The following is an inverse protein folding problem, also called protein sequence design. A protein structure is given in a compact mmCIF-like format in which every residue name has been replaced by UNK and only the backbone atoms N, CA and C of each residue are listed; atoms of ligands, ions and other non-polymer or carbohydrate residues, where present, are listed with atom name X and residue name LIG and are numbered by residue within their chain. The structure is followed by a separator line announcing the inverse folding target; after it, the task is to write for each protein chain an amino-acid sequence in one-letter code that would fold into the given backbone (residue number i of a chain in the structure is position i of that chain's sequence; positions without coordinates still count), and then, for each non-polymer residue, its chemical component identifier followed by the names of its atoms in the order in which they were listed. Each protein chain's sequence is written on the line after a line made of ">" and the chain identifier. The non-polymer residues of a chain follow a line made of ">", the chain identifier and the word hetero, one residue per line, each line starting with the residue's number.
data_IF_626951255165
#
_entry.id   IF_626951255165
#
_cell.length_a   1.000
_cell.length_b   1.000
_cell.length_c   1.000
_cell.angle_alpha   90.00
_cell.angle_beta   90.00
_cell.angle_gamma   90.00
#
_symmetry.space_group_name_H-M   'P 1'
#
loop_
_entity.id
_entity.type
_entity.pdbx_description
1 polymer ?
#
# COMPACT_ATOMS: atom_id res chain seq x y z
N UNK A 1 34.16 31.08 39.80
CA UNK A 1 32.66 30.46 39.18
C UNK A 1 32.37 30.52 37.89
N UNK A 2 32.66 29.14 37.42
CA UNK A 2 32.92 28.75 35.87
C UNK A 2 31.17 28.64 35.80
N UNK A 3 30.82 29.31 34.67
CA UNK A 3 28.95 29.50 34.38
C UNK A 3 29.30 28.02 33.51
N UNK A 4 28.81 26.86 33.24
CA UNK A 4 28.73 25.88 32.37
C UNK A 4 28.23 26.80 31.46
N UNK A 5 28.22 26.57 29.96
CA UNK A 5 27.83 26.94 28.58
C UNK A 5 26.88 26.03 27.98
N UNK A 6 25.68 25.54 28.22
CA UNK A 6 24.84 24.56 27.76
C UNK A 6 24.81 24.75 25.89
N UNK A 7 25.75 23.86 25.32
CA UNK A 7 26.14 23.34 24.28
C UNK A 7 24.74 22.89 23.71
N UNK A 8 23.95 23.69 22.84
CA UNK A 8 22.52 23.66 22.39
C UNK A 8 23.28 22.14 21.09
N UNK A 9 22.58 21.21 21.19
CA UNK A 9 23.18 20.01 20.37
C UNK A 9 22.32 20.58 19.28
N UNK A 10 22.99 20.88 18.28
CA UNK A 10 22.41 21.03 16.84
C UNK A 10 21.91 19.90 16.12
N UNK A 11 20.45 20.03 16.32
CA UNK A 11 19.46 18.97 15.56
C UNK A 11 19.72 19.02 13.88
N UNK A 12 20.21 18.32 13.19
CA UNK A 12 20.22 18.61 11.57
C UNK A 12 18.88 18.93 11.03
N UNK A 13 18.71 19.22 10.28
CA UNK A 13 17.40 19.38 9.79
C UNK A 13 17.15 18.48 8.71
N UNK A 14 15.84 17.46 9.17
CA UNK A 14 15.08 17.00 8.57
C UNK A 14 15.84 15.84 7.22
N UNK A 15 16.07 14.99 7.48
CA UNK A 15 16.08 13.73 6.92
C UNK A 15 15.15 12.90 7.13
N UNK A 16 14.10 13.78 6.02
CA UNK A 16 12.90 12.68 5.62
C UNK A 16 13.17 11.23 5.71
N UNK A 17 13.06 10.41 7.04
CA UNK A 17 13.37 9.14 7.08
C UNK A 17 11.62 8.61 6.01
N UNK A 18 11.66 8.19 5.23
CA UNK A 18 10.81 7.29 4.62
C UNK A 18 10.22 5.93 5.71
N UNK A 19 10.27 6.72 7.11
CA UNK A 19 9.59 5.14 8.02
C UNK A 19 8.36 5.48 8.41
N UNK A 20 7.77 4.61 7.44
CA UNK A 20 6.17 4.31 8.10
C UNK A 20 6.11 4.11 9.26
N UNK A 21 4.80 4.39 9.93
CA UNK A 21 4.59 3.96 11.53
C UNK A 21 3.07 3.67 11.20
N UNK A 22 2.81 2.85 12.27
CA UNK A 22 1.29 2.47 12.05
C UNK A 22 0.10 3.62 12.28
N UNK A 23 0.72 4.85 12.74
CA UNK A 23 -0.16 5.90 12.75
C UNK A 23 -0.20 6.40 10.80
N UNK A 24 0.86 6.84 10.31
CA UNK A 24 1.08 7.36 9.30
C UNK A 24 0.47 6.21 8.17
N UNK A 25 0.28 4.83 8.36
CA UNK A 25 -0.46 3.84 7.52
C UNK A 25 -1.47 3.97 7.75
N UNK A 26 -2.50 4.58 9.00
CA UNK A 26 -3.40 4.44 8.90
C UNK A 26 -4.03 5.86 8.52
N UNK A 27 -3.10 7.02 8.63
CA UNK A 27 -3.63 8.12 7.70
C UNK A 27 -3.23 8.48 6.45
N UNK A 28 -2.56 7.06 5.57
CA UNK A 28 -2.56 7.07 3.96
C UNK A 28 -3.85 6.12 3.71
N UNK A 29 -4.19 5.37 4.64
CA UNK A 29 -5.29 4.40 4.14
C UNK A 29 -6.79 5.29 4.19
N UNK A 30 -6.64 6.27 4.92
CA UNK A 30 -7.69 6.70 4.99
C UNK A 30 -7.80 8.41 4.24
N UNK A 31 -6.71 8.51 3.40
CA UNK A 31 -6.48 9.74 2.76
C UNK A 31 -6.72 9.03 1.43
N UNK A 32 -6.99 7.44 1.19
CA UNK A 32 -7.05 6.77 -0.02
C UNK A 32 -8.59 6.58 0.00
N UNK A 33 -9.24 6.37 0.68
CA UNK A 33 -10.55 6.18 1.61
C UNK A 33 -10.93 4.77 1.71
N UNK A 34 -9.60 3.62 1.93
CA UNK A 34 -9.68 2.70 2.22
C UNK A 34 -10.82 2.28 3.76
N UNK A 35 -11.72 1.56 3.75
CA UNK A 35 -12.55 1.95 4.82
C UNK A 35 -12.19 1.12 5.93
N UNK A 36 -12.21 1.17 6.91
CA UNK A 36 -12.09 0.75 8.21
C UNK A 36 -11.77 -0.35 8.55
N UNK A 37 -13.13 -1.18 8.07
CA UNK A 37 -13.33 -2.60 7.92
C UNK A 37 -12.80 -3.33 7.22
N UNK A 38 -11.88 -2.93 6.37
CA UNK A 38 -11.13 -3.80 5.24
C UNK A 38 -9.63 -3.95 6.28
N UNK A 39 -9.48 -3.79 7.58
CA UNK A 39 -8.26 -4.09 8.06
C UNK A 39 -8.07 -3.90 9.70
N UNK A 40 -7.38 -4.61 10.37
CA UNK A 40 -6.97 -4.34 11.21
C UNK A 40 -5.79 -3.97 11.56
N UNK A 41 -5.09 -3.09 12.72
CA UNK A 41 -3.73 -2.45 12.92
C UNK A 41 -3.93 -2.65 14.26
N UNK A 42 -3.44 -3.03 14.92
CA UNK A 42 -2.62 -3.67 16.10
C UNK A 42 -3.74 -3.58 17.16
N UNK A 43 -5.06 -3.72 17.44
CA UNK A 43 -6.16 -3.04 18.20
C UNK A 43 -6.69 -0.97 18.15
N UNK A 44 -5.38 -0.87 17.45
CA UNK A 44 -5.58 0.62 17.94
C UNK A 44 -6.62 1.28 16.33
N UNK A 45 -6.30 0.74 15.47
CA UNK A 45 -6.58 1.30 13.72
C UNK A 45 -7.93 0.11 12.92
N UNK A 46 -8.41 0.43 12.31
CA UNK A 46 -9.18 -0.25 11.19
C UNK A 46 -10.83 -1.17 11.99
N UNK A 47 -10.99 -2.47 11.59
CA UNK A 47 -12.22 -3.24 12.36
C UNK A 47 -11.48 -3.34 14.08
N UNK A 48 -12.55 -3.52 14.58
CA UNK A 48 -12.66 -3.80 15.96
C UNK A 48 -12.04 -5.40 16.27
N UNK A 49 -11.88 -6.45 15.42
CA UNK A 49 -11.07 -7.65 14.83
C UNK A 49 -10.55 -7.46 14.11
N UNK A 50 -10.05 -9.17 13.96
CA UNK A 50 -8.71 -9.35 13.18
C UNK A 50 -9.16 -10.27 12.07
N UNK A 51 -10.80 -11.07 12.17
CA UNK A 51 -11.32 -11.80 11.30
C UNK A 51 -11.67 -11.53 9.95
N UNK A 52 -11.41 -12.41 8.98
CA UNK A 52 -11.48 -12.04 7.39
C UNK A 52 -11.06 -10.17 7.21
N UNK A 53 -9.71 -10.44 7.29
CA UNK A 53 -9.38 -8.79 7.60
C UNK A 53 -7.66 -9.25 7.23
N UNK A 54 -6.93 -8.08 6.40
CA UNK A 54 -5.61 -8.17 6.30
C UNK A 54 -5.09 -8.07 8.13
N UNK A 55 -4.29 -7.63 8.54
CA UNK A 55 -4.26 -7.62 10.15
C UNK A 55 -2.62 -7.74 10.43
N UNK A 56 -2.10 -6.31 10.88
CA UNK A 56 -1.23 -6.19 11.15
C UNK A 56 -0.82 -6.37 12.55
N UNK A 57 0.15 -6.72 13.22
CA UNK A 57 -0.07 -7.18 14.80
C UNK A 57 1.67 -6.67 15.23
N UNK A 58 1.66 -5.82 15.97
CA UNK A 58 3.60 -5.57 16.88
C UNK A 58 3.08 -6.49 17.45
N UNK A 59 4.43 -7.77 17.78
CA UNK A 59 4.83 -8.90 18.65
C UNK A 59 6.14 -8.18 18.98
N UNK A 60 6.59 -9.06 20.24
CA UNK A 60 7.81 -8.89 20.93
C UNK A 60 9.28 -9.25 19.53
N UNK A 61 9.13 -10.66 18.88
CA UNK A 61 9.77 -10.89 18.36
C UNK A 61 9.65 -9.70 16.60
N UNK A 62 8.89 -9.23 16.69
CA UNK A 62 8.77 -8.41 15.97
C UNK A 62 7.14 -8.33 15.03
N UNK A 63 7.24 -7.21 14.18
CA UNK A 63 5.71 -7.25 13.21
C UNK A 63 5.14 -8.43 12.30
N UNK A 64 4.06 -8.69 12.57
CA UNK A 64 3.41 -10.00 11.26
C UNK A 64 2.16 -9.10 10.82
N UNK A 65 2.22 -9.84 9.28
CA UNK A 65 1.25 -8.82 8.56
C UNK A 65 0.53 -10.19 7.81
N UNK A 66 -0.43 -10.75 7.97
CA UNK A 66 -1.63 -11.56 7.78
C UNK A 66 -3.07 -11.61 7.52
N UNK A 67 -3.80 -12.47 6.99
CA UNK A 67 -5.04 -12.82 6.79
C UNK A 67 -5.68 -14.05 7.73
N UNK A 68 -6.66 -13.57 8.81
CA UNK A 68 -7.06 -14.53 9.15
C UNK A 68 -8.62 -14.92 8.52
N UNK A 69 -8.85 -16.25 8.28
CA UNK A 69 -9.98 -16.93 7.76
C UNK A 69 -10.58 -17.56 9.17
N UNK A 70 -11.46 -18.23 9.50
CA UNK A 70 -12.42 -19.31 10.21
C UNK A 70 -11.66 -19.17 11.53
N UNK A 71 -10.85 -18.16 11.90
CA UNK A 71 -9.76 -18.61 13.46
C UNK A 71 -8.20 -18.83 12.78
N UNK A 72 -8.20 -19.15 11.60
CA UNK A 72 -6.82 -19.62 11.07
C UNK A 72 -5.98 -18.60 10.53
N UNK A 73 -4.70 -18.07 10.74
CA UNK A 73 -3.74 -17.16 10.10
C UNK A 73 -3.63 -18.21 9.04
N UNK A 74 -3.65 -17.04 7.76
CA UNK A 74 -3.19 -17.41 6.73
C UNK A 74 -2.27 -16.24 6.29
N UNK A 75 -1.40 -16.55 4.96
CA UNK A 75 -0.41 -16.11 4.04
C UNK A 75 0.38 -14.90 5.38
N UNK A 76 0.57 -15.47 6.58
CA UNK A 76 1.83 -14.84 7.57
C UNK A 76 2.85 -14.71 6.92
N UNK A 77 3.19 -12.91 7.29
CA UNK A 77 4.45 -12.67 6.90
C UNK A 77 5.25 -11.87 8.23
N UNK A 78 6.40 -12.41 8.60
CA UNK A 78 7.11 -11.26 9.52
C UNK A 78 7.87 -10.52 8.87
N UNK A 79 8.22 -9.75 9.70
CA UNK A 79 9.18 -8.39 9.51
C UNK A 79 10.02 -7.89 10.40
N UNK A 80 11.11 -7.24 10.01
CA UNK A 80 11.79 -6.81 11.39
C UNK A 80 11.70 -5.74 12.25
N UNK A 81 11.09 -4.86 10.68
CA UNK A 81 10.75 -3.73 11.21
C UNK A 81 9.48 -3.10 11.35
N UNK A 82 8.53 -2.42 12.07
CA UNK A 82 7.20 -1.57 11.63
C UNK A 82 7.27 -1.12 10.60
N UNK A 83 8.49 -0.39 9.88
CA UNK A 83 7.95 0.43 8.59
C UNK A 83 8.27 -1.23 7.32
N UNK A 84 8.75 -2.08 7.13
CA UNK A 84 8.93 -2.98 6.63
C UNK A 84 7.32 -3.62 6.68
N UNK A 85 7.04 -3.67 8.09
CA UNK A 85 5.38 -4.25 7.68
C UNK A 85 4.16 -3.21 7.19
N UNK A 86 4.36 -2.12 7.71
CA UNK A 86 3.47 -1.08 7.36
C UNK A 86 3.59 -1.09 5.75
N UNK A 87 4.43 -0.76 5.21
CA UNK A 87 5.02 -0.62 3.68
C UNK A 87 3.68 -1.96 2.93
N UNK A 88 4.58 -3.17 3.54
CA UNK A 88 3.55 -4.50 3.09
C UNK A 88 2.08 -4.39 3.03
N UNK A 89 1.62 -4.15 4.04
CA UNK A 89 0.33 -3.33 4.09
C UNK A 89 -0.46 -2.88 3.33
N UNK A 90 0.25 -1.35 3.36
CA UNK A 90 0.05 0.10 2.63
C UNK A 90 -0.72 -0.67 0.82
N UNK A 91 0.84 -1.67 0.76
CA UNK A 91 0.64 -1.76 -0.92
C UNK A 91 -0.47 -2.98 -0.92
N UNK A 92 -0.63 -3.83 -0.12
CA UNK A 92 -1.39 -4.73 -0.55
C UNK A 92 -2.83 -4.11 -0.47
N UNK A 93 -3.42 -3.56 0.45
CA UNK A 93 -4.77 -2.74 0.69
C UNK A 93 -4.84 -1.67 -0.35
N UNK A 94 -3.95 -0.81 -1.05
CA UNK A 94 -3.96 -0.04 -2.21
C UNK A 94 -3.99 -0.78 -3.33
N UNK A 95 -3.66 -1.74 -3.54
CA UNK A 95 -3.76 -2.27 -4.75
C UNK A 95 -5.11 -3.25 -4.52
N UNK A 96 -5.47 -3.96 -4.05
CA UNK A 96 -7.34 -4.49 -3.45
C UNK A 96 -8.33 -2.98 -3.83
N UNK A 97 -8.07 -1.72 -2.88
CA UNK A 97 -8.44 -0.97 -2.90
C UNK A 97 -8.96 -0.49 -4.72
N UNK A 98 -7.71 -0.42 -5.58
CA UNK A 98 -7.23 0.18 -6.81
C UNK A 98 -8.34 -0.94 -7.62
N UNK A 99 -7.97 -2.04 -7.90
CA UNK A 99 -8.80 -3.39 -8.34
C UNK A 99 -10.58 -3.05 -8.17
N UNK A 100 -11.28 -2.94 -6.91
CA UNK A 100 -12.01 -2.69 -6.55
C UNK A 100 -12.77 -1.42 -7.12
N UNK A 101 -12.18 0.01 -7.01
CA UNK A 101 -12.42 1.12 -8.02
C UNK A 101 -12.71 0.58 -9.61
N UNK A 102 -11.87 0.52 -10.12
CA UNK A 102 -11.48 0.05 -11.46
C UNK A 102 -12.78 -0.79 -11.74
N UNK A 103 -13.10 -1.87 -10.84
CA UNK A 103 -14.52 -2.73 -11.39
C UNK A 103 -15.37 -1.99 -11.28
N UNK A 104 -15.55 -1.03 -10.48
CA UNK A 104 -17.11 0.03 -10.32
C UNK A 104 -17.24 1.00 -11.86
N UNK A 105 -16.05 0.84 -12.47
CA UNK A 105 -16.03 1.65 -14.25
C UNK A 105 -17.02 1.26 -15.15
N UNK A 106 -17.77 1.44 -15.58
CA UNK A 106 -19.14 1.05 -16.30
C UNK A 106 -18.39 1.67 -17.91
N UNK A 107 -18.52 0.67 -18.97
CA UNK A 107 -17.75 1.02 -19.78
C UNK A 107 -16.36 0.66 -19.97
N UNK A 108 -15.88 0.44 -19.29
CA UNK A 108 -14.57 0.00 -19.17
C UNK A 108 -13.93 -0.52 -20.53
N UNK A 109 -14.39 -1.69 -20.86
CA UNK A 109 -14.68 -2.77 -21.48
C UNK A 109 -14.17 -2.58 -23.59
N UNK A 110 -15.21 -0.85 -23.57
CA UNK A 110 -15.07 -0.59 -24.64
C UNK A 110 -13.92 0.91 -24.86
N UNK A 111 -13.38 0.87 -24.03
CA UNK A 111 -12.54 2.11 -23.70
C UNK A 111 -11.20 1.89 -24.43
N UNK A 112 -10.40 2.46 -25.16
CA UNK A 112 -8.71 2.16 -25.05
C UNK A 112 -7.89 2.21 -24.05
N UNK A 113 -6.70 1.71 -24.53
CA UNK A 113 -6.19 1.62 -23.38
C UNK A 113 -5.79 2.85 -22.77
N UNK A 114 -5.74 3.59 -22.98
CA UNK A 114 -5.33 5.58 -22.72
C UNK A 114 -6.24 5.91 -21.74
N UNK A 115 -8.09 5.31 -22.50
CA UNK A 115 -8.91 5.98 -21.73
C UNK A 115 -9.14 5.55 -20.36
N UNK A 116 -9.01 3.73 -20.44
CA UNK A 116 -8.83 3.28 -19.60
C UNK A 116 -7.77 3.64 -18.40
N UNK A 117 -6.93 3.76 -18.44
CA UNK A 117 -5.38 4.83 -17.87
C UNK A 117 -6.17 5.52 -17.01
N UNK A 118 -6.59 6.96 -17.73
CA UNK A 118 -7.12 7.75 -17.66
C UNK A 118 -8.38 7.71 -16.43
N UNK A 119 -9.39 7.34 -17.26
CA UNK A 119 -10.45 7.27 -15.95
C UNK A 119 -9.87 6.42 -14.75
N UNK A 120 -9.29 5.54 -14.67
CA UNK A 120 -8.45 4.65 -13.32
C UNK A 120 -8.03 5.71 -12.66
N UNK A 121 -7.38 6.53 -13.11
CA UNK A 121 -6.60 7.61 -12.13
C UNK A 121 -4.56 6.66 -12.49
N UNK A 122 -4.84 5.91 -13.25
CA UNK A 122 -3.47 5.33 -13.44
C UNK A 122 -2.49 5.01 -14.25
N UNK A 123 -2.62 6.68 -15.38
CA UNK A 123 -1.94 7.23 -16.60
C UNK A 123 -0.33 7.28 -15.71
N UNK A 124 -0.11 8.09 -14.18
CA UNK A 124 1.52 8.43 -14.22
C UNK A 124 1.90 7.50 -13.74
N UNK A 125 1.23 6.38 -12.75
CA UNK A 125 2.01 4.94 -11.88
C UNK A 125 2.33 4.39 -13.21
N UNK A 126 1.34 4.20 -14.24
CA UNK A 126 2.02 3.53 -15.35
C UNK A 126 3.00 3.79 -16.46
N UNK A 127 3.13 5.03 -16.36
CA UNK A 127 4.16 6.00 -16.99
C UNK A 127 5.37 5.64 -16.36
N UNK A 128 5.64 6.02 -15.26
CA UNK A 128 6.28 5.17 -14.04
C UNK A 128 7.41 4.24 -14.48
N UNK A 129 5.82 3.17 -14.20
CA UNK A 129 6.06 1.83 -14.09
C UNK A 129 7.01 0.87 -15.15
N UNK A 130 6.39 1.65 -16.38
CA UNK A 130 6.94 1.64 -18.48
C UNK A 130 8.89 1.87 -18.21
N UNK A 131 8.98 2.33 -17.22
CA UNK A 131 10.59 2.84 -17.28
C UNK A 131 11.18 2.04 -16.10
N UNK A 132 10.66 1.71 -14.82
CA UNK A 132 11.27 1.09 -13.82
C UNK A 132 10.76 0.15 -13.01
N UNK A 133 9.59 -0.66 -13.75
CA UNK A 133 8.84 -1.84 -12.90
C UNK A 133 8.19 -2.45 -14.14
N UNK A 134 8.21 -2.70 -15.18
CA UNK A 134 7.54 -3.56 -16.14
C UNK A 134 6.82 -4.74 -15.60
N UNK A 135 6.95 -5.05 -14.69
CA UNK A 135 6.65 -6.42 -13.78
C UNK A 135 4.96 -5.70 -13.18
N UNK A 136 4.83 -3.96 -13.25
CA UNK A 136 4.02 -3.24 -12.35
C UNK A 136 3.01 -3.05 -13.26
N UNK A 137 4.04 -2.43 -14.48
CA UNK A 137 3.00 -1.92 -15.64
C UNK A 137 2.22 -2.99 -16.52
N UNK A 138 2.59 -4.51 -16.33
CA UNK A 138 1.98 -5.38 -16.80
C UNK A 138 0.67 -5.48 -15.99
N UNK A 139 0.95 -5.90 -14.21
CA UNK A 139 -0.44 -5.60 -13.74
C UNK A 139 -1.19 -4.73 -13.63
N UNK A 140 -0.70 -3.25 -13.69
CA UNK A 140 -1.86 -2.34 -14.09
C UNK A 140 -2.54 -2.94 -15.36
N UNK A 141 -2.55 -2.85 -16.37
CA UNK A 141 -2.79 -3.51 -17.77
C UNK A 141 -3.98 -4.55 -17.73
N UNK A 142 -3.21 -5.47 -16.80
CA UNK A 142 -4.15 -7.02 -16.42
C UNK A 142 -5.59 -6.35 -15.46
N UNK A 143 -5.24 -5.23 -14.92
CA UNK A 143 -6.59 -5.27 -13.58
C UNK A 143 -7.52 -3.92 -14.71
N UNK A 144 -6.90 -3.18 -15.55
CA UNK A 144 -7.79 -2.80 -16.53
C UNK A 144 -8.02 -3.81 -17.63
N UNK A 145 -8.05 -4.98 -17.92
CA UNK A 145 -8.52 -5.82 -18.84
C UNK A 145 -8.07 -5.74 -20.33
N UNK A 146 -7.06 -5.35 -20.00
CA UNK A 146 -6.16 -5.77 -21.36
C UNK A 146 -5.75 -7.21 -21.79
N UNK A 147 -5.75 -7.48 -23.22
CA UNK A 147 -5.19 -9.00 -23.25
C UNK A 147 -3.77 -8.75 -23.78
N UNK A 148 -3.15 -9.84 -23.29
CA UNK A 148 -2.12 -10.32 -23.09
C UNK A 148 -0.75 -10.21 -24.22
N UNK A 149 -1.57 -10.08 -25.35
CA UNK A 149 -0.86 -9.97 -26.40
C UNK A 149 -0.63 -8.42 -26.44
N UNK A 150 -1.33 -7.75 -26.45
CA UNK A 150 -1.55 -6.59 -26.61
C UNK A 150 -0.51 -5.99 -25.11
N UNK A 151 -0.76 -6.19 -24.32
CA UNK A 151 0.08 -6.49 -22.91
C UNK A 151 1.58 -6.27 -23.61
N UNK A 152 1.83 -7.05 -24.10
CA UNK A 152 3.18 -7.81 -24.74
C UNK A 152 3.97 -6.67 -25.65
N UNK A 153 3.08 -6.47 -26.44
CA UNK A 153 2.98 -5.02 -27.51
C UNK A 153 3.29 -3.84 -26.75
N UNK A 154 3.20 -3.00 -25.51
CA UNK A 154 2.66 -2.19 -24.80
C UNK A 154 4.37 -2.36 -23.97
N UNK A 155 4.05 -3.05 -23.59
CA UNK A 155 5.16 -3.52 -22.34
C UNK A 155 6.34 -4.20 -22.86
N UNK A 156 7.52 -3.72 -23.77
CA UNK A 156 8.40 -4.40 -24.24
C UNK A 156 10.06 -4.13 -23.45
#
# INVERSE_FOLDING_TARGET
>A
RATATLRQRHIPPNVSNNYMTIDQLHNQLNQLGIPDDWYYIHGLYGATDDNEKLALVIKLDGPEVYFKEYGVKTSLHKFRTEDEACNYMFLHLKDEWTFNQINKIEGLDGMTVNERLYVSGLSDEFESCLKNNKTRAKLILRWLRIDEESIKKIVK
#
